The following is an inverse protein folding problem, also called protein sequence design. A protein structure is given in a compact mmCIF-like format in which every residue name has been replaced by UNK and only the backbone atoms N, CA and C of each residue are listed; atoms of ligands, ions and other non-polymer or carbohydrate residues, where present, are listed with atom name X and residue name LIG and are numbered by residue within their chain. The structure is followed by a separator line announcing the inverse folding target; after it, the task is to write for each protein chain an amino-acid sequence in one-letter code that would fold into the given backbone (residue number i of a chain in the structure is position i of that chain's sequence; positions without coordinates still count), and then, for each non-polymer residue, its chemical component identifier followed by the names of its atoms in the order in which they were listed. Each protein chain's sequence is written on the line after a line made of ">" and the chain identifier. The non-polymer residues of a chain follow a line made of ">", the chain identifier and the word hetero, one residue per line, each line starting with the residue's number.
data_IF_933511540339
#
_entry.id   IF_933511540339
#
_cell.length_a   1.000
_cell.length_b   1.000
_cell.length_c   1.000
_cell.angle_alpha   90.00
_cell.angle_beta   90.00
_cell.angle_gamma   90.00
#
_symmetry.space_group_name_H-M   'P 1'
#
loop_
_entity.id
_entity.type
_entity.pdbx_description
1 polymer ?
#
# COMPACT_ATOMS: atom_id res chain seq x y z
N UNK A 1 -40.86 16.78 63.90
CA UNK A 1 -39.29 16.35 64.37
C UNK A 1 -38.43 15.93 62.71
N UNK A 2 -38.38 16.98 61.51
CA UNK A 2 -37.27 17.09 61.32
C UNK A 2 -36.21 15.66 60.89
N UNK A 3 -36.06 15.18 59.08
CA UNK A 3 -35.50 14.47 58.94
C UNK A 3 -34.17 13.69 58.71
N UNK A 4 -33.61 12.47 57.70
CA UNK A 4 -33.36 12.78 56.58
C UNK A 4 -34.06 11.14 56.20
N UNK A 5 -33.60 11.29 54.69
CA UNK A 5 -32.53 10.86 53.31
C UNK A 5 -32.51 9.43 53.41
N UNK A 6 -33.21 8.24 52.53
CA UNK A 6 -32.47 7.38 51.89
C UNK A 6 -32.55 7.59 50.15
N UNK A 7 -31.78 8.02 49.71
CA UNK A 7 -31.91 8.18 48.11
C UNK A 7 -31.45 6.84 47.84
N UNK A 8 -32.20 5.92 47.27
CA UNK A 8 -32.02 4.48 46.59
C UNK A 8 -31.17 4.82 44.74
N UNK A 9 -30.00 5.51 44.99
CA UNK A 9 -29.46 5.44 43.80
C UNK A 9 -29.49 3.69 43.46
N UNK A 10 -30.06 3.36 42.52
CA UNK A 10 -30.20 2.12 41.55
C UNK A 10 -29.33 2.91 40.21
N UNK A 11 -27.79 2.29 40.72
CA UNK A 11 -26.94 2.03 39.31
C UNK A 11 -27.19 1.02 38.61
N UNK A 12 -27.54 1.15 37.36
CA UNK A 12 -28.18 0.43 36.43
C UNK A 12 -26.80 0.27 35.94
N UNK A 13 -25.96 -0.54 36.10
CA UNK A 13 -24.63 -0.39 35.41
C UNK A 13 -25.04 -0.48 33.78
N UNK A 14 -24.69 0.23 32.90
CA UNK A 14 -24.59 0.10 31.72
C UNK A 14 -23.68 -0.53 31.04
N UNK A 15 -24.04 -2.24 30.93
CA UNK A 15 -23.03 -2.65 29.96
C UNK A 15 -23.34 -2.15 28.43
N UNK A 16 -22.10 -1.38 28.35
CA UNK A 16 -21.87 -1.18 26.89
C UNK A 16 -21.50 -2.68 26.44
N UNK A 17 -21.93 -3.19 25.27
CA UNK A 17 -20.88 -4.18 24.90
C UNK A 17 -19.97 -3.18 23.87
N UNK A 18 -18.47 -2.99 24.46
CA UNK A 18 -17.20 -2.51 23.40
C UNK A 18 -17.41 -3.66 22.40
N UNK A 19 -17.70 -3.30 21.28
CA UNK A 19 -17.98 -4.12 20.06
C UNK A 19 -16.10 -4.09 19.60
N UNK A 20 -15.43 -5.22 20.15
CA UNK A 20 -14.30 -5.35 19.74
C UNK A 20 -14.32 -5.54 18.27
N UNK A 21 -14.48 -5.33 17.32
CA UNK A 21 -14.51 -5.99 16.30
C UNK A 21 -13.58 -6.94 15.97
N UNK A 22 -13.31 -8.20 16.25
CA UNK A 22 -12.14 -8.67 15.68
C UNK A 22 -12.37 -9.03 14.16
N UNK A 23 -11.68 -8.45 13.45
CA UNK A 23 -12.10 -8.14 12.12
C UNK A 23 -11.89 -9.77 11.56
N UNK A 24 -12.22 -10.34 10.93
CA UNK A 24 -11.64 -11.37 10.30
C UNK A 24 -10.67 -11.41 9.62
N UNK A 25 -10.37 -12.80 9.54
CA UNK A 25 -8.78 -12.88 8.59
C UNK A 25 -9.03 -12.45 7.04
N UNK A 26 -10.20 -12.65 6.84
CA UNK A 26 -10.87 -12.75 4.98
C UNK A 26 -10.79 -10.99 4.44
N UNK A 27 -11.53 -10.67 5.82
CA UNK A 27 -11.22 -9.01 5.74
C UNK A 27 -10.02 -8.10 5.50
N UNK A 28 -8.90 -9.01 6.09
CA UNK A 28 -7.77 -8.18 6.09
C UNK A 28 -7.05 -9.00 4.83
N UNK A 29 -7.41 -10.23 4.09
CA UNK A 29 -7.00 -10.76 2.65
C UNK A 29 -7.13 -9.44 1.88
N UNK A 30 -8.66 -9.29 1.90
CA UNK A 30 -9.27 -8.35 0.88
C UNK A 30 -8.31 -6.69 1.04
N UNK A 31 -8.52 -6.40 2.20
CA UNK A 31 -7.73 -5.15 2.30
C UNK A 31 -6.39 -5.19 1.58
N UNK A 32 -5.71 -6.45 2.07
CA UNK A 32 -4.11 -6.58 1.36
C UNK A 32 -4.08 -6.55 -0.16
N UNK A 33 -5.18 -6.85 -0.90
CA UNK A 33 -5.39 -7.10 -1.96
C UNK A 33 -5.73 -6.11 -2.41
N UNK A 34 -6.46 -5.29 -1.77
CA UNK A 34 -7.21 -3.81 -2.51
C UNK A 34 -5.95 -2.83 -3.02
N UNK A 35 -5.37 -2.94 -1.72
CA UNK A 35 -4.28 -1.98 -1.16
C UNK A 35 -3.02 -2.38 -2.97
N UNK A 36 -2.57 -3.68 -3.01
CA UNK A 36 -1.82 -4.02 -4.11
C UNK A 36 -2.18 -3.58 -5.18
N UNK A 37 -3.52 -3.92 -5.50
CA UNK A 37 -3.89 -3.46 -6.68
C UNK A 37 -4.47 -2.01 -7.27
N UNK A 38 -4.51 -1.03 -6.51
CA UNK A 38 -4.44 0.39 -6.09
C UNK A 38 -3.33 0.79 -6.20
N UNK A 39 -1.93 0.21 -5.87
CA UNK A 39 -0.74 0.15 -5.92
C UNK A 39 -0.11 0.42 -7.35
N UNK A 40 -0.18 -0.87 -8.15
CA UNK A 40 -0.20 -1.50 -9.36
C UNK A 40 -1.11 -0.74 -10.54
N UNK A 41 -2.37 0.22 -10.23
CA UNK A 41 -3.20 0.58 -10.88
C UNK A 41 -2.04 1.82 -11.08
N UNK A 42 -1.82 2.56 -10.04
CA UNK A 42 -0.72 3.85 -10.04
C UNK A 42 0.54 4.08 -11.03
N UNK A 43 0.68 2.87 -10.76
CA UNK A 43 2.31 2.85 -11.10
C UNK A 43 2.25 2.45 -12.83
N UNK A 44 1.15 1.52 -13.46
CA UNK A 44 0.83 1.38 -14.48
C UNK A 44 0.50 3.05 -15.03
N UNK A 45 -0.29 3.51 -14.61
CA UNK A 45 -0.45 4.69 -15.17
C UNK A 45 0.69 5.84 -15.13
N UNK A 46 1.06 6.06 -14.25
CA UNK A 46 2.86 6.57 -14.65
C UNK A 46 3.52 6.02 -15.35
N UNK A 47 3.73 4.87 -15.74
CA UNK A 47 4.65 4.40 -16.39
C UNK A 47 4.20 4.72 -18.09
N UNK A 48 2.85 4.25 -18.04
CA UNK A 48 2.02 4.81 -19.23
C UNK A 48 2.27 6.02 -19.90
N UNK A 49 2.05 7.02 -19.06
CA UNK A 49 3.05 8.33 -19.24
C UNK A 49 4.10 9.07 -19.06
N UNK A 50 4.97 8.21 -18.89
CA UNK A 50 6.24 8.82 -18.83
C UNK A 50 6.66 8.19 -20.71
N UNK A 51 6.45 6.69 -21.03
CA UNK A 51 6.34 6.05 -22.23
C UNK A 51 5.61 7.20 -23.43
N UNK A 52 4.68 7.86 -23.13
CA UNK A 52 3.91 9.00 -23.92
C UNK A 52 4.87 10.15 -23.88
N UNK A 53 5.57 10.98 -22.62
CA UNK A 53 6.35 12.02 -22.64
C UNK A 53 7.57 11.03 -23.76
N UNK A 54 8.26 10.52 -23.49
CA UNK A 54 9.66 10.10 -24.28
C UNK A 54 9.08 10.14 -25.56
N UNK A 55 8.06 9.47 -26.18
CA UNK A 55 7.52 9.51 -27.73
C UNK A 55 7.41 11.22 -28.23
N UNK A 56 6.63 11.56 -27.37
CA UNK A 56 6.47 12.74 -27.88
C UNK A 56 7.89 13.70 -27.96
N UNK A 57 8.65 13.74 -27.38
CA UNK A 57 10.22 14.44 -26.67
C UNK A 57 11.45 13.85 -27.77
N UNK A 58 11.28 12.95 -28.35
CA UNK A 58 11.82 12.23 -28.91
C UNK A 58 11.99 11.95 -30.85
N UNK A 59 13.11 11.58 -31.56
CA UNK A 59 13.02 10.99 -32.63
C UNK A 59 12.27 9.58 -32.49
N UNK A 60 12.08 9.09 -33.29
CA UNK A 60 11.12 7.71 -33.21
C UNK A 60 12.30 6.64 -32.79
N UNK A 61 13.53 6.70 -33.14
CA UNK A 61 14.03 5.39 -33.37
C UNK A 61 14.89 5.46 -31.58
N UNK A 62 15.20 6.75 -31.33
CA UNK A 62 15.72 7.24 -29.79
C UNK A 62 14.53 6.93 -28.83
N UNK A 63 13.48 7.22 -28.98
CA UNK A 63 12.41 6.95 -28.43
C UNK A 63 11.98 5.68 -28.08
N UNK A 64 12.00 4.85 -29.10
CA UNK A 64 12.14 3.31 -29.00
C UNK A 64 13.17 3.13 -28.05
N UNK A 65 14.52 3.40 -28.17
CA UNK A 65 15.43 2.65 -27.42
C UNK A 65 15.34 3.23 -25.79
N UNK A 66 15.20 4.65 -25.30
CA UNK A 66 14.81 4.73 -24.32
C UNK A 66 13.53 3.95 -23.40
N UNK A 67 12.24 3.90 -24.19
CA UNK A 67 11.34 2.91 -24.03
C UNK A 67 11.58 1.15 -23.59
N UNK A 68 12.81 1.23 -24.93
CA UNK A 68 13.30 -0.14 -23.98
C UNK A 68 14.29 -0.89 -22.98
N UNK A 69 14.88 0.65 -22.56
CA UNK A 69 15.67 0.75 -21.28
C UNK A 69 14.63 1.01 -20.44
N UNK A 70 13.36 1.75 -20.76
CA UNK A 70 12.63 2.04 -19.32
C UNK A 70 12.07 0.57 -19.12
N UNK A 71 11.75 -0.34 -19.85
CA UNK A 71 10.84 -1.72 -20.15
C UNK A 71 12.13 -2.45 -18.87
N UNK A 72 13.21 -2.39 -19.32
CA UNK A 72 14.45 -3.28 -19.00
C UNK A 72 14.36 -2.65 -17.46
N UNK A 73 14.77 -1.21 -17.17
CA UNK A 73 14.53 -0.68 -15.81
C UNK A 73 13.30 -1.80 -14.98
N UNK A 74 12.56 -1.17 -14.99
CA UNK A 74 11.05 -1.54 -14.68
C UNK A 74 10.90 -2.91 -14.28
N UNK A 75 10.82 -3.76 -14.85
CA UNK A 75 11.25 -5.47 -15.08
C UNK A 75 12.21 -5.63 -13.82
N UNK A 76 13.10 -5.45 -14.15
CA UNK A 76 14.40 -5.28 -12.78
C UNK A 76 13.79 -4.32 -11.60
N UNK A 77 13.14 -3.62 -11.63
CA UNK A 77 12.72 -3.26 -10.17
C UNK A 77 11.51 -3.79 -9.65
N UNK A 78 10.84 -4.57 -10.48
CA UNK A 78 9.61 -5.50 -10.10
C UNK A 78 10.09 -6.60 -9.27
N UNK A 79 11.28 -7.60 -9.96
CA UNK A 79 12.49 -8.64 -9.36
C UNK A 79 12.62 -7.68 -7.77
N UNK A 80 13.42 -6.85 -7.94
CA UNK A 80 14.08 -6.40 -6.51
C UNK A 80 12.47 -6.36 -5.51
N UNK A 81 11.65 -5.34 -5.87
CA UNK A 81 10.41 -4.98 -4.97
C UNK A 81 10.04 -6.35 -4.47
N UNK A 82 9.80 -7.47 -5.14
CA UNK A 82 8.77 -8.35 -4.43
C UNK A 82 9.79 -9.13 -3.75
N UNK A 83 11.62 -9.38 -4.35
CA UNK A 83 12.03 -10.07 -3.13
C UNK A 83 12.51 -9.12 -2.03
N UNK A 84 12.62 -8.47 -1.87
CA UNK A 84 12.51 -6.86 -1.01
C UNK A 84 11.25 -7.23 0.04
N UNK A 85 9.90 -6.98 -0.54
CA UNK A 85 8.51 -7.29 0.34
C UNK A 85 9.02 -8.94 1.54
N UNK A 86 9.14 -9.62 0.19
CA UNK A 86 9.49 -10.92 0.62
C UNK A 86 10.35 -11.22 1.90
N UNK A 87 11.66 -10.60 1.84
CA UNK A 87 12.77 -10.28 2.89
C UNK A 87 12.18 -9.46 4.09
N UNK A 88 11.59 -8.52 4.02
CA UNK A 88 10.79 -7.81 5.08
C UNK A 88 10.00 -8.72 6.02
N UNK A 89 8.93 -9.19 5.14
CA UNK A 89 7.92 -10.04 5.72
C UNK A 89 8.96 -10.99 6.16
N UNK A 90 9.42 -11.84 6.00
CA UNK A 90 10.64 -13.02 6.68
C UNK A 90 11.28 -12.28 7.83
N UNK A 91 11.56 -11.08 7.44
CA UNK A 91 12.62 -10.53 8.83
C UNK A 91 11.87 -9.98 9.88
N UNK A 92 10.51 -9.35 10.00
CA UNK A 92 9.84 -9.06 10.48
C UNK A 92 9.20 -10.36 11.57
N UNK A 93 8.85 -11.44 11.36
CA UNK A 93 8.47 -12.56 11.55
C UNK A 93 7.67 -12.49 12.87
N UNK A 94 6.41 -11.27 12.55
CA UNK A 94 5.65 -10.76 14.29
C UNK A 94 4.49 -10.71 14.05
N UNK A 95 3.31 -11.71 15.19
CA UNK A 95 2.21 -11.09 14.41
C UNK A 95 1.59 -12.28 13.82
N UNK A 96 0.15 -12.18 13.54
CA UNK A 96 0.00 -13.35 12.59
C UNK A 96 -0.25 -13.49 11.35
N UNK A 97 -0.58 -14.85 10.77
CA UNK A 97 -0.23 -14.94 8.94
C UNK A 97 -1.04 -13.72 8.49
N UNK A 98 -2.12 -13.08 8.93
CA UNK A 98 -2.94 -11.86 8.07
C UNK A 98 -2.59 -10.26 8.39
N UNK A 99 -1.59 -10.16 9.47
CA UNK A 99 -1.22 -9.15 9.74
C UNK A 99 0.06 -8.93 9.14
N UNK A 100 0.59 -10.34 9.02
CA UNK A 100 2.19 -10.15 7.96
C UNK A 100 1.17 -10.00 6.60
N UNK A 101 0.43 -10.50 6.04
CA UNK A 101 0.17 -10.39 4.84
C UNK A 101 -0.29 -8.75 4.59
N UNK A 102 -1.33 -8.23 5.35
CA UNK A 102 -1.56 -6.80 5.25
C UNK A 102 -0.28 -6.00 5.02
N UNK A 103 0.66 -5.82 5.86
CA UNK A 103 1.95 -5.44 6.44
C UNK A 103 3.07 -5.51 4.88
N UNK A 104 2.97 -6.81 4.53
CA UNK A 104 3.99 -7.27 3.36
C UNK A 104 3.21 -5.79 1.94
N UNK A 105 1.63 -5.99 1.59
CA UNK A 105 1.14 -5.22 0.77
C UNK A 105 1.21 -3.88 1.03
N UNK A 106 1.28 -3.39 1.87
CA UNK A 106 1.22 -1.95 2.38
C UNK A 106 2.67 -1.55 2.32
N UNK A 107 3.80 -2.52 2.96
CA UNK A 107 5.27 -2.13 2.42
C UNK A 107 5.64 -2.13 0.58
N UNK A 108 4.39 -3.45 0.23
CA UNK A 108 4.82 -3.15 -1.55
C UNK A 108 4.47 -1.84 -2.24
N UNK A 109 3.39 -1.57 -1.87
CA UNK A 109 2.86 0.03 -1.78
C UNK A 109 3.79 0.74 -1.79
N UNK A 110 4.38 1.20 -0.49
CA UNK A 110 5.40 2.11 -0.24
C UNK A 110 6.49 2.20 -1.44
N UNK A 111 7.09 0.76 -1.30
CA UNK A 111 8.26 0.72 -2.52
C UNK A 111 7.42 1.23 -3.99
N UNK A 112 6.33 0.69 -4.21
CA UNK A 112 5.32 1.46 -5.71
C UNK A 112 5.19 2.90 -5.67
N UNK A 113 4.88 3.73 -4.58
CA UNK A 113 4.87 5.27 -4.19
C UNK A 113 6.84 5.65 -4.63
N UNK A 114 7.36 5.18 -4.30
CA UNK A 114 8.74 5.79 -4.50
C UNK A 114 9.01 5.24 -5.91
N UNK A 115 8.70 4.33 -6.46
CA UNK A 115 8.90 4.18 -7.72
C UNK A 115 8.56 5.02 -8.92
N UNK A 116 7.09 5.29 -7.76
CA UNK A 116 6.10 6.31 -9.42
C UNK A 116 6.93 7.68 -8.97
N UNK A 117 7.27 8.14 -7.57
CA UNK A 117 8.16 9.39 -8.28
C UNK A 117 9.50 9.39 -8.93
N UNK A 118 9.96 7.79 -9.08
CA UNK A 118 11.45 7.89 -9.85
C UNK A 118 10.45 8.37 -11.58
N UNK A 119 10.05 7.61 -11.71
CA UNK A 119 9.20 7.63 -13.14
C UNK A 119 8.16 9.01 -13.31
N UNK A 120 7.84 9.95 -12.79
CA UNK A 120 7.41 10.93 -12.96
C UNK A 120 8.18 12.38 -12.73
N UNK A 121 9.68 12.21 -12.18
CA UNK A 121 10.77 12.64 -11.87
C UNK A 121 11.88 12.82 -12.74
N UNK A 122 11.91 11.54 -14.05
CA UNK A 122 12.81 11.66 -14.78
C UNK A 122 12.96 12.82 -15.32
N UNK A 123 14.39 13.36 -15.38
CA UNK A 123 14.37 14.42 -15.89
C UNK A 123 14.33 14.06 -18.04
N UNK A 124 13.96 15.18 -18.44
CA UNK A 124 14.42 15.06 -19.92
C UNK A 124 16.11 15.67 -19.81
N UNK A 125 16.97 14.90 -20.24
CA UNK A 125 18.22 14.89 -20.29
C UNK A 125 18.39 15.92 -20.88
N UNK A 126 17.49 16.14 -21.81
CA UNK A 126 17.83 16.95 -23.18
C UNK A 126 16.82 18.16 -23.33
#
# INVERSE_FOLDING_TARGET
>A
MKHPTKLLFVFVALFLPTILSAQSGSEIYAEANKISAEADKQLNAAYDQLIKSIRADNEKDRAELLVGRLKESQRAWLKYRDAQVTFVGIHANIGSASSRTLGMASYSAELTKERIKDLTTVPNPF
#
